data_IF_317024312514
#
_entry.id   IF_317024312514
#
_cell.length_a   1.000
_cell.length_b   1.000
_cell.length_c   1.000
_cell.angle_alpha   90.00
_cell.angle_beta   90.00
_cell.angle_gamma   90.00
#
_symmetry.space_group_name_H-M   'P 1'
#
loop_
_entity.id
_entity.type
_entity.pdbx_description
1 polymer ?
#
# COMPACT_ATOMS: atom_id res chain seq x y z
N UNK A 1 -15.92 10.90 28.52
CA UNK A 1 -16.33 10.98 27.40
C UNK A 1 -14.56 11.15 26.65
N UNK A 2 -13.68 10.49 26.25
CA UNK A 2 -12.83 11.03 25.62
C UNK A 2 -13.24 11.13 23.97
N UNK A 3 -13.01 12.71 23.84
CA UNK A 3 -13.16 13.70 22.77
C UNK A 3 -12.21 12.48 21.70
N UNK A 4 -12.71 12.55 20.48
CA UNK A 4 -11.85 11.69 18.98
C UNK A 4 -10.67 12.85 19.10
N UNK A 5 -9.65 12.12 19.48
CA UNK A 5 -8.33 12.87 19.09
C UNK A 5 -8.51 13.95 17.74
N UNK A 6 -7.98 15.24 17.43
CA UNK A 6 -7.61 16.26 16.43
C UNK A 6 -6.65 15.20 15.72
N UNK A 7 -6.40 14.91 14.42
CA UNK A 7 -5.57 14.70 13.81
C UNK A 7 -3.90 15.19 14.26
N UNK A 8 -3.91 16.54 14.49
CA UNK A 8 -3.02 17.00 14.40
C UNK A 8 -1.92 16.72 15.68
N UNK A 9 -3.29 16.33 16.64
CA UNK A 9 -2.56 15.56 17.90
C UNK A 9 -1.88 14.54 18.01
N UNK A 10 -2.62 13.33 17.05
CA UNK A 10 -1.05 11.86 16.09
C UNK A 10 -0.23 12.77 15.58
N UNK A 11 0.06 13.38 15.16
CA UNK A 11 1.56 13.84 14.24
C UNK A 11 2.27 14.36 15.27
N UNK A 12 1.80 15.21 16.38
CA UNK A 12 2.85 15.38 17.72
C UNK A 12 3.86 14.05 17.73
N UNK A 13 3.09 13.18 17.71
CA UNK A 13 4.25 11.85 18.53
C UNK A 13 4.76 11.21 17.37
N UNK A 14 4.86 11.56 15.78
CA UNK A 14 5.63 11.13 14.49
C UNK A 14 6.52 11.71 14.29
N UNK A 15 8.03 11.33 14.48
CA UNK A 15 9.13 11.93 13.87
C UNK A 15 9.70 11.41 12.30
N UNK A 16 9.57 12.05 11.59
CA UNK A 16 9.47 11.95 10.18
C UNK A 16 11.17 11.24 9.55
N UNK A 17 11.93 11.74 10.45
CA UNK A 17 13.43 11.32 10.53
C UNK A 17 14.29 10.34 10.90
N UNK A 18 12.99 9.44 11.64
CA UNK A 18 13.17 8.46 11.82
C UNK A 18 12.78 6.68 11.19
N UNK A 19 13.55 5.85 11.40
CA UNK A 19 13.08 4.64 10.91
C UNK A 19 11.30 4.73 10.65
N UNK A 20 10.31 3.65 10.26
CA UNK A 20 9.25 3.09 10.80
C UNK A 20 9.19 3.05 12.17
N UNK A 21 8.13 3.71 13.00
CA UNK A 21 8.35 3.45 14.29
C UNK A 21 7.78 2.03 14.76
N UNK A 22 7.94 1.12 15.63
CA UNK A 22 7.61 -0.38 16.14
C UNK A 22 5.91 -0.23 16.35
N UNK A 23 4.76 -0.45 15.60
CA UNK A 23 3.84 -0.25 15.35
C UNK A 23 3.46 -1.52 16.14
N UNK A 24 3.86 -2.05 15.88
CA UNK A 24 3.39 -4.12 16.60
C UNK A 24 4.04 -3.88 17.97
N UNK A 25 4.43 -3.31 18.26
CA UNK A 25 5.13 -3.40 19.92
C UNK A 25 4.02 -2.06 20.68
N UNK A 26 3.47 -1.20 20.03
CA UNK A 26 2.07 -0.44 20.95
C UNK A 26 1.14 -1.28 20.62
N UNK A 27 0.36 -0.78 22.43
CA UNK A 27 -1.10 -1.87 22.15
C UNK A 27 -1.45 -1.10 23.22
N UNK A 28 -2.03 0.26 22.39
CA UNK A 28 -3.12 1.54 23.25
C UNK A 28 -4.45 0.91 22.68
N UNK A 29 -5.28 1.60 23.71
CA UNK A 29 -6.83 1.63 23.76
C UNK A 29 -7.07 1.96 22.66
N UNK A 30 -8.23 1.26 21.78
CA UNK A 30 -9.40 1.62 20.64
C UNK A 30 -9.60 3.04 21.37
N UNK A 31 -9.95 4.24 20.60
CA UNK A 31 -10.64 5.50 20.86
C UNK A 31 -11.07 6.24 20.43
N UNK A 32 -12.17 5.08 19.51
CA UNK A 32 -13.26 5.26 18.76
C UNK A 32 -12.43 5.80 16.75
N UNK A 33 -13.63 5.93 15.76
CA UNK A 33 -13.40 6.34 14.62
C UNK A 33 -13.64 8.10 14.32
N UNK A 34 -12.70 8.07 13.47
CA UNK A 34 -12.42 9.52 13.40
C UNK A 34 -13.25 10.18 11.53
N UNK A 35 -13.61 10.79 11.33
CA UNK A 35 -13.92 10.88 10.27
C UNK A 35 -12.58 11.70 8.97
N UNK A 36 -12.21 10.33 8.94
CA UNK A 36 -10.77 10.41 7.70
C UNK A 36 -10.68 9.31 6.99
N UNK A 37 -10.75 9.52 5.86
CA UNK A 37 -10.70 8.53 4.68
C UNK A 37 -9.54 8.88 3.56
N UNK A 38 -9.02 7.36 3.25
CA UNK A 38 -8.31 7.33 2.00
C UNK A 38 -9.12 6.86 1.21
N UNK A 39 -9.29 7.81 -0.33
CA UNK A 39 -10.22 7.03 -1.41
C UNK A 39 -9.01 5.86 -2.11
N UNK A 40 -10.16 5.46 -3.34
CA UNK A 40 -9.74 4.42 -3.73
C UNK A 40 -8.19 4.79 -4.88
N UNK A 41 -8.38 6.02 -5.40
CA UNK A 41 -6.78 6.22 -5.77
C UNK A 41 -6.09 7.23 -4.62
N UNK A 42 -5.67 6.74 -4.06
CA UNK A 42 -5.07 7.20 -2.79
C UNK A 42 -4.78 8.74 -2.16
N UNK A 43 -5.88 9.69 -2.46
CA UNK A 43 -6.21 11.16 -1.77
C UNK A 43 -6.47 10.45 -0.27
N UNK A 44 -6.31 11.30 0.34
CA UNK A 44 -6.53 10.95 2.27
C UNK A 44 -7.42 12.77 2.37
N UNK A 45 -8.44 12.34 3.06
CA UNK A 45 -9.66 13.42 3.32
C UNK A 45 -10.01 13.48 4.80
N UNK A 46 -10.26 14.77 5.56
CA UNK A 46 -10.55 14.72 7.01
C UNK A 46 -11.65 15.51 6.77
N UNK A 47 -12.82 15.23 7.43
CA UNK A 47 -14.13 16.21 7.84
C UNK A 47 -14.59 16.43 6.34
N UNK A 48 -14.23 15.69 5.52
CA UNK A 48 -15.00 15.53 3.93
C UNK A 48 -13.95 16.34 3.00
N UNK A 49 -13.11 17.30 4.05
CA UNK A 49 -11.63 17.89 2.84
C UNK A 49 -10.28 17.09 2.61
N UNK A 50 -10.04 17.22 1.65
CA UNK A 50 -9.28 16.71 0.68
C UNK A 50 -7.41 17.49 1.82
N UNK A 51 -6.71 16.40 2.23
CA UNK A 51 -5.45 16.76 2.96
C UNK A 51 -4.43 16.78 2.04
N UNK A 52 -4.26 17.83 1.53
CA UNK A 52 -3.24 18.35 0.40
C UNK A 52 -1.69 18.46 0.69
N UNK A 53 -1.29 18.68 2.06
CA UNK A 53 -0.18 18.74 2.08
C UNK A 53 0.43 17.15 2.49
N UNK A 54 1.06 17.07 1.90
CA UNK A 54 2.43 15.51 1.63
C UNK A 54 3.43 15.04 2.38
N UNK A 55 3.80 16.24 3.23
CA UNK A 55 4.35 16.33 4.40
C UNK A 55 3.21 15.53 5.44
N UNK A 56 1.96 15.77 5.75
CA UNK A 56 1.18 15.61 6.55
C UNK A 56 0.79 14.06 6.26
N UNK A 57 0.13 13.55 4.58
CA UNK A 57 -0.03 12.68 4.60
C UNK A 57 0.99 11.82 4.61
N UNK A 58 2.22 11.75 4.40
CA UNK A 58 3.67 10.87 4.86
C UNK A 58 3.53 10.69 5.88
N UNK A 59 3.36 11.53 7.00
CA UNK A 59 3.21 11.59 8.32
C UNK A 59 2.25 11.00 9.10
N UNK A 60 1.38 10.79 8.55
CA UNK A 60 -0.27 9.60 8.31
C UNK A 60 0.03 8.17 8.42
N UNK A 61 0.67 8.48 7.33
CA UNK A 61 1.25 6.56 6.49
C UNK A 61 2.23 6.23 7.64
N UNK A 62 2.81 6.44 7.88
CA UNK A 62 3.91 5.55 9.26
C UNK A 62 3.22 5.19 10.30
N UNK A 63 2.06 5.70 10.92
CA UNK A 63 1.56 5.25 11.82
C UNK A 63 -0.19 4.11 12.01
N UNK A 64 -0.14 4.16 9.72
CA UNK A 64 -1.05 3.08 9.63
C UNK A 64 -0.86 2.05 10.18
N UNK A 65 -2.23 1.10 10.65
CA UNK A 65 -2.04 -0.26 11.41
C UNK A 65 -3.26 -0.89 10.83
N UNK A 66 -3.33 -1.94 10.74
CA UNK A 66 -4.97 -2.98 9.86
C UNK A 66 -5.03 -3.85 10.57
N UNK A 67 -5.80 -4.42 11.60
CA UNK A 67 -6.02 -5.82 12.71
C UNK A 67 -7.44 -6.32 11.14
N UNK A 68 -7.60 -7.18 10.94
CA UNK A 68 -8.36 -7.92 10.45
C UNK A 68 -8.80 -6.87 9.03
N UNK A 69 -10.27 -6.43 8.50
CA UNK A 69 -10.47 -5.72 7.76
C UNK A 69 -10.35 -4.36 7.77
N UNK A 70 -10.04 -4.06 9.16
CA UNK A 70 -9.99 -2.56 9.59
C UNK A 70 -8.54 -2.17 9.53
N UNK A 71 -8.64 -0.45 9.70
CA UNK A 71 -7.38 0.31 9.25
C UNK A 71 -7.89 1.16 10.50
N UNK A 72 -6.67 1.72 10.96
CA UNK A 72 -6.60 2.58 12.61
C UNK A 72 -5.16 3.22 12.18
N UNK A 73 -5.21 4.68 12.36
CA UNK A 73 -3.80 5.28 12.98
C UNK A 73 -3.61 5.08 14.17
N UNK A 74 -2.46 4.37 14.50
CA UNK A 74 -2.24 3.74 16.12
C UNK A 74 -0.50 4.54 16.52
N UNK A 75 -0.46 4.89 17.61
CA UNK A 75 0.71 6.03 18.54
C UNK A 75 0.76 5.16 20.02
N UNK A 76 1.57 5.64 20.07
CA UNK A 76 2.16 4.51 21.76
C UNK A 76 1.10 4.65 22.52
N UNK A 77 -0.41 5.99 22.50
CA UNK A 77 -1.41 5.83 23.69
C UNK A 77 -2.38 6.00 23.02
N UNK A 78 -2.62 5.90 21.64
CA UNK A 78 -3.90 5.87 20.84
C UNK A 78 -4.15 4.99 19.44
N UNK A 79 -5.24 4.53 19.30
CA UNK A 79 -5.87 4.02 18.37
C UNK A 79 -6.99 4.27 17.93
N UNK A 80 -6.97 5.11 16.67
CA UNK A 80 -8.26 5.54 16.24
C UNK A 80 -8.84 4.83 14.58
N UNK A 81 -9.78 4.29 14.33
CA UNK A 81 -10.62 3.92 12.97
C UNK A 81 -10.12 5.19 12.23
N UNK A 82 -10.31 4.78 11.18
CA UNK A 82 -10.31 5.66 10.20
C UNK A 82 -11.03 4.71 8.72
N UNK A 83 -11.24 5.14 7.48
CA UNK A 83 -12.22 4.39 6.63
C UNK A 83 -10.79 4.30 5.16
N UNK A 84 -10.73 3.52 4.82
CA UNK A 84 -10.03 2.97 3.54
C UNK A 84 -11.30 2.31 2.36
N UNK A 85 -11.15 2.81 1.39
CA UNK A 85 -12.10 2.60 0.03
C UNK A 85 -11.18 1.18 -0.44
N UNK A 86 -10.35 1.14 -0.88
CA UNK A 86 -9.69 -0.40 -1.38
C UNK A 86 -8.47 -0.57 -0.46
N UNK A 87 -7.08 0.00 -0.69
CA UNK A 87 -5.82 -0.17 0.11
C UNK A 87 -5.20 1.11 0.21
N UNK A 88 -4.72 1.22 1.33
CA UNK A 88 -3.90 2.25 1.91
C UNK A 88 -2.79 3.13 1.55
N UNK A 89 -2.16 2.11 0.61
CA UNK A 89 -0.88 2.62 -0.30
C UNK A 89 -1.14 2.62 -1.76
N UNK A 90 -0.19 3.60 -2.76
CA UNK A 90 -0.25 3.75 -4.07
C UNK A 90 0.87 3.79 -4.50
N UNK A 91 1.62 3.29 -5.42
CA UNK A 91 2.08 2.73 -6.43
C UNK A 91 2.57 3.19 -7.52
N UNK A 92 3.74 4.30 -7.64
CA UNK A 92 3.52 5.38 -8.58
C UNK A 92 4.73 5.10 -9.38
N UNK A 93 5.70 4.36 -9.07
CA UNK A 93 6.88 3.82 -9.85
C UNK A 93 7.24 2.22 -9.81
N UNK A 94 8.29 2.04 -11.04
CA UNK A 94 8.86 0.31 -11.04
C UNK A 94 10.05 1.12 -11.42
N UNK A 95 11.06 0.43 -11.16
CA UNK A 95 12.32 0.52 -11.91
C UNK A 95 12.76 -1.32 -11.71
N UNK A 96 13.47 -1.85 -12.77
CA UNK A 96 13.74 -3.01 -12.49
C UNK A 96 15.46 -2.98 -12.52
N UNK A 97 16.01 -3.41 -11.53
CA UNK A 97 17.14 -3.28 -11.15
C UNK A 97 17.84 -5.15 -12.22
N UNK A 98 18.73 -4.85 -13.41
CA UNK A 98 19.24 -5.91 -14.02
C UNK A 98 20.15 -6.45 -13.78
N UNK A 99 19.95 -7.13 -12.39
CA UNK A 99 20.58 -8.38 -11.81
C UNK A 99 20.47 -9.72 -12.01
N UNK A 100 20.83 -10.45 -11.40
CA UNK A 100 20.70 -11.91 -11.59
C UNK A 100 20.48 -12.75 -9.81
N UNK A 101 19.14 -12.99 -9.69
CA UNK A 101 18.29 -12.41 -10.61
C UNK A 101 17.77 -10.94 -10.51
N UNK A 102 16.91 -10.98 -11.05
CA UNK A 102 16.41 -9.48 -11.28
C UNK A 102 15.44 -8.96 -10.33
N UNK A 103 15.24 -7.69 -10.12
CA UNK A 103 14.56 -7.52 -8.87
C UNK A 103 13.86 -5.68 -9.51
N UNK A 104 12.58 -6.03 -9.07
CA UNK A 104 11.78 -4.88 -9.37
C UNK A 104 11.21 -3.77 -8.08
N UNK A 105 11.79 -2.87 -8.21
CA UNK A 105 12.03 -1.57 -7.34
C UNK A 105 10.61 -0.47 -7.29
N UNK A 106 9.89 -0.68 -6.28
CA UNK A 106 8.51 -0.10 -6.37
C UNK A 106 8.57 1.26 -5.75
N UNK A 107 8.47 2.32 -6.16
CA UNK A 107 7.90 3.44 -5.07
C UNK A 107 6.58 3.76 -4.90
N UNK A 108 6.13 3.91 -3.49
CA UNK A 108 4.73 4.56 -2.94
C UNK A 108 4.46 5.62 -3.17
N UNK A 109 3.48 6.66 -3.38
CA UNK A 109 3.34 8.13 -3.45
C UNK A 109 3.96 8.55 -2.05
N UNK A 110 4.00 7.98 -1.15
CA UNK A 110 4.63 8.42 0.51
C UNK A 110 5.98 8.14 0.31
N UNK A 111 6.73 7.89 -0.87
CA UNK A 111 7.87 7.78 -1.01
C UNK A 111 8.84 6.53 -0.34
N UNK A 112 8.11 5.20 0.24
CA UNK A 112 8.49 3.89 0.44
C UNK A 112 9.17 3.17 -0.79
N UNK A 113 10.30 2.73 -1.28
CA UNK A 113 11.03 1.86 -1.95
C UNK A 113 10.72 0.36 -1.83
N UNK A 114 9.97 -0.30 -2.28
CA UNK A 114 9.89 -1.46 -2.21
C UNK A 114 10.07 -2.72 -2.95
N UNK A 115 11.37 -3.44 -2.76
CA UNK A 115 11.93 -4.30 -3.57
C UNK A 115 10.72 -5.42 -4.24
N UNK A 116 9.69 -5.73 -4.93
CA UNK A 116 8.99 -7.29 -5.15
C UNK A 116 9.63 -8.76 -4.76
N UNK A 117 8.95 -9.48 -3.88
CA UNK A 117 9.56 -10.50 -3.68
C UNK A 117 8.65 -11.58 -2.86
N UNK A 118 9.10 -12.68 -2.15
CA UNK A 118 8.30 -13.53 -0.93
C UNK A 118 7.64 -12.31 0.24
N UNK A 119 8.65 -12.04 0.62
CA UNK A 119 7.94 -10.71 1.58
C UNK A 119 6.97 -9.65 1.28
N UNK A 120 6.65 -9.60 -0.38
CA UNK A 120 6.56 -8.12 -1.00
C UNK A 120 5.48 -8.72 -2.36
N UNK A 121 5.20 -9.88 -2.17
CA UNK A 121 4.39 -10.23 -3.30
C UNK A 121 3.37 -9.04 -3.94
N UNK A 122 3.75 -9.23 -5.48
CA UNK A 122 2.61 -8.50 -6.39
C UNK A 122 1.64 -9.39 -6.60
N UNK A 123 0.15 -9.14 -6.92
CA UNK A 123 -1.03 -10.08 -7.13
C UNK A 123 -2.43 -8.86 -8.48
N UNK A 124 -2.88 -9.53 -8.77
CA UNK A 124 -3.78 -9.08 -9.57
C UNK A 124 -4.99 -9.37 -9.57
N UNK A 125 -6.24 -8.72 -9.17
CA UNK A 125 -7.31 -9.23 -9.50
C UNK A 125 -8.34 -8.92 -10.89
N UNK A 126 -8.24 -9.54 -11.44
CA UNK A 126 -9.61 -9.17 -12.48
C UNK A 126 -10.58 -8.78 -12.37
N UNK A 127 -11.19 -8.16 -12.73
CA UNK A 127 -12.32 -7.86 -12.55
C UNK A 127 -13.68 -8.97 -13.64
N UNK A 128 -14.68 -9.55 -13.57
CA UNK A 128 -15.13 -10.73 -14.11
C UNK A 128 -16.02 -10.44 -14.49
N UNK A 129 -16.82 -8.85 -14.65
CA UNK A 129 -17.40 -8.79 -16.07
C UNK A 129 -16.85 -7.50 -16.39
N UNK A 130 -15.74 -6.79 -16.64
CA UNK A 130 -15.32 -6.02 -17.51
C UNK A 130 -13.88 -6.38 -17.92
N UNK A 131 -13.29 -7.38 -17.23
CA UNK A 131 -11.66 -7.98 -17.84
C UNK A 131 -10.85 -7.09 -17.04
N UNK A 132 -11.12 -6.11 -16.35
CA UNK A 132 -10.01 -4.97 -15.75
C UNK A 132 -9.58 -5.26 -14.71
N UNK A 133 -8.13 -5.23 -14.91
CA UNK A 133 -7.03 -5.82 -13.97
C UNK A 133 -6.48 -5.03 -12.73
N UNK A 134 -6.76 -5.02 -11.79
CA UNK A 134 -6.71 -4.41 -10.56
C UNK A 134 -5.43 -4.97 -9.38
N UNK A 135 -3.98 -4.65 -9.85
CA UNK A 135 -2.58 -4.47 -9.56
C UNK A 135 -2.33 -4.63 -8.13
N UNK A 136 -1.71 -5.33 -7.27
CA UNK A 136 -1.52 -4.92 -5.66
C UNK A 136 -0.14 -5.33 -5.35
N UNK A 137 0.48 -4.37 -4.65
CA UNK A 137 1.71 -4.82 -4.05
C UNK A 137 1.21 -4.89 -2.56
N UNK A 138 2.09 -6.13 -1.94
CA UNK A 138 2.53 -5.87 -0.65
C UNK A 138 3.42 -4.95 -0.03
N UNK A 139 2.81 -4.04 0.87
CA UNK A 139 3.99 -2.80 1.38
C UNK A 139 4.48 -3.25 2.60
N UNK A 140 3.37 -3.52 3.87
CA UNK A 140 4.04 -3.56 5.16
C UNK A 140 2.84 -3.65 5.93
N UNK A 141 2.99 -4.92 6.56
CA UNK A 141 2.34 -4.86 8.09
C UNK A 141 0.55 -5.88 7.24
N UNK A 142 0.24 -6.46 6.22
CA UNK A 142 -0.48 -6.95 6.17
C UNK A 142 -1.11 -5.64 4.93
N UNK A 143 -0.47 -4.50 4.65
CA UNK A 143 -1.24 -3.33 4.28
C UNK A 143 -0.69 -3.51 2.30
N UNK A 144 -1.34 -3.64 1.88
CA UNK A 144 -0.91 -3.57 0.08
C UNK A 144 -1.43 -1.94 -0.07
N UNK A 145 -0.39 -1.36 -1.52
CA UNK A 145 -0.69 -0.71 -2.30
C UNK A 145 -1.08 -0.87 -3.77
N UNK A 146 -1.96 -0.32 -4.45
CA UNK A 146 -2.70 -0.25 -5.53
C UNK A 146 -1.51 -0.12 -6.65
N UNK A 147 -1.09 -0.05 -7.44
CA UNK A 147 -0.26 -0.12 -8.49
C UNK A 147 -1.27 0.22 -9.87
N UNK A 148 -0.60 1.99 -9.58
CA UNK A 148 -0.80 3.05 -10.84
C UNK A 148 -1.00 2.24 -12.32
N UNK A 149 -1.97 2.51 -13.10
CA UNK A 149 -2.05 1.56 -14.36
C UNK A 149 -1.21 1.98 -15.36
N UNK A 150 -0.54 3.50 -15.17
CA UNK A 150 1.23 3.66 -16.01
C UNK A 150 1.88 2.34 -15.15
N UNK A 151 2.09 2.09 -14.51
CA UNK A 151 2.98 1.39 -13.91
C UNK A 151 2.93 0.22 -14.25
N UNK A 152 1.54 -0.54 -14.10
CA UNK A 152 1.54 -1.96 -14.75
C UNK A 152 1.74 -1.93 -16.38
N UNK A 153 0.86 -1.08 -16.92
CA UNK A 153 1.41 -1.16 -18.42
C UNK A 153 3.35 -1.35 -18.75
N UNK A 154 3.68 -1.09 -18.04
CA UNK A 154 5.41 -0.78 -17.71
C UNK A 154 5.89 -2.20 -17.51
N UNK A 155 5.04 -2.96 -16.47
CA UNK A 155 5.29 -4.40 -16.25
C UNK A 155 4.65 -5.44 -16.91
N UNK A 156 3.94 -4.60 -17.85
CA UNK A 156 3.09 -5.56 -18.94
C UNK A 156 4.33 -5.92 -20.09
N UNK A 157 5.40 -4.63 -20.42
CA UNK A 157 6.11 -4.80 -21.11
C UNK A 157 7.53 -5.51 -20.83
N UNK A 158 7.39 -5.66 -19.81
CA UNK A 158 8.69 -6.19 -19.43
C UNK A 158 8.21 -8.04 -19.31
N UNK A 159 6.61 -8.27 -18.76
CA UNK A 159 6.49 -9.54 -19.09
C UNK A 159 6.46 -10.47 -19.97
N UNK A 160 6.97 -11.82 -18.87
CA UNK A 160 6.77 -13.27 -20.25
C UNK A 160 5.82 -14.01 -20.74
N UNK A 161 5.44 -14.63 -21.79
CA UNK A 161 4.64 -15.60 -21.76
C UNK A 161 4.72 -16.79 -20.86
N UNK A 162 4.38 -17.37 -20.17
CA UNK A 162 4.50 -19.25 -19.62
C UNK A 162 3.30 -19.67 -19.98
N UNK A 163 3.70 -20.77 -20.51
CA UNK A 163 2.74 -21.63 -20.92
C UNK A 163 2.55 -23.37 -19.94
N UNK A 164 3.68 -23.12 -18.98
CA UNK A 164 4.06 -24.36 -18.49
C UNK A 164 2.79 -25.50 -17.97
N UNK A 165 1.56 -24.81 -17.83
CA UNK A 165 0.45 -25.22 -17.11
C UNK A 165 -0.60 -25.57 -18.13
N UNK A 166 -0.12 -25.44 -19.08
CA UNK A 166 -1.39 -25.75 -19.86
C UNK A 166 -2.47 -24.50 -20.12
N UNK A 167 -2.16 -23.29 -19.88
CA UNK A 167 -2.83 -22.09 -19.40
C UNK A 167 -1.62 -21.13 -19.69
N UNK A 168 -2.13 -20.07 -20.97
CA UNK A 168 -1.20 -18.88 -21.24
C UNK A 168 -1.28 -18.02 -20.03
N UNK A 169 -0.12 -17.73 -19.07
CA UNK A 169 0.05 -16.42 -18.44
C UNK A 169 1.61 -16.02 -18.84
N UNK A 170 0.62 -14.43 -18.36
CA UNK A 170 1.55 -13.45 -18.79
C UNK A 170 2.53 -13.20 -17.06
N UNK A 171 3.58 -13.49 -17.35
CA UNK A 171 4.56 -13.65 -15.85
C UNK A 171 5.56 -12.25 -15.94
N UNK A 172 5.90 -12.17 -14.67
CA UNK A 172 7.12 -11.11 -14.68
C UNK A 172 7.76 -12.09 -12.99
N UNK A 173 9.37 -11.70 -13.01
CA UNK A 173 10.45 -12.20 -12.24
C UNK A 173 10.54 -10.88 -11.55
N UNK A 174 10.95 -11.22 -10.04
CA UNK A 174 11.81 -10.31 -9.23
C UNK A 174 11.93 -11.33 -7.67
N UNK A 175 13.18 -11.17 -7.29
CA UNK A 175 13.88 -11.83 -6.30
C UNK A 175 13.81 -13.30 -6.35
N UNK A 176 13.72 -13.99 -7.41
CA UNK A 176 13.37 -15.34 -7.85
C UNK A 176 11.78 -15.94 -8.05
N UNK A 177 11.34 -14.75 -6.92
CA UNK A 177 9.80 -14.97 -7.11
C UNK A 177 8.73 -14.97 -8.72
N UNK A 178 7.62 -15.20 -8.86
CA UNK A 178 7.66 -15.32 -10.40
C UNK A 178 5.41 -15.01 -9.68
N UNK A 179 5.06 -13.75 -10.69
CA UNK A 179 4.22 -13.36 -10.46
C UNK A 179 3.38 -13.04 -11.56
N UNK A 180 2.00 -13.17 -11.48
CA UNK A 180 0.92 -13.48 -12.87
C UNK A 180 0.52 -12.21 -12.85
N UNK A 181 0.66 -11.59 -13.86
CA UNK A 181 0.05 -10.46 -14.39
C UNK A 181 -1.10 -10.90 -14.90
N UNK A 182 -1.65 -11.57 -15.93
CA UNK A 182 -2.80 -11.72 -16.72
C UNK A 182 -2.81 -13.34 -17.12
N UNK A 183 -4.03 -13.65 -17.33
CA UNK A 183 -4.29 -15.21 -18.27
C UNK A 183 -4.67 -14.84 -19.35
N UNK A 184 -4.62 -15.80 -20.47
CA UNK A 184 -5.69 -15.54 -21.68
C UNK A 184 -6.50 -16.58 -21.52
#
# INVERSE_FOLDING_TARGET
MTHPTHPENLLKQVRSDQPLPPLEQWNPEFCGDIPMRISRDGRWFYQGGEIKRTAMVKMFSRILWKEGERYYLKTPVEKVGIEVEDVPFQVISVHRLEQSPPVLVFETATGEQIEAGAEHPLRVETDPVTGEPSPYLMIRLGMEGRIQRTVYYQLAEWAELDNTAGVERWVIDSQGERFVLGEN
#
